data_IF_523863645249
#
_entry.id   IF_523863645249
#
_cell.length_a   1.000
_cell.length_b   1.000
_cell.length_c   1.000
_cell.angle_alpha   90.00
_cell.angle_beta   90.00
_cell.angle_gamma   90.00
#
_symmetry.space_group_name_H-M   'P 1'
#
loop_
_entity.id
_entity.type
_entity.pdbx_description
1 polymer ?
#
# COMPACT_ATOMS: atom_id res chain seq x y z
N UNK A 1 21.51 19.69 -41.01
CA UNK A 1 22.01 18.22 -41.34
C UNK A 1 21.95 17.38 -39.77
N UNK A 2 21.26 16.64 -39.73
CA UNK A 2 20.64 15.87 -38.33
C UNK A 2 21.27 14.76 -38.49
N UNK A 3 21.18 14.00 -37.46
CA UNK A 3 22.18 12.55 -37.27
C UNK A 3 23.73 12.31 -37.19
N UNK A 4 24.09 11.96 -35.85
CA UNK A 4 24.55 11.03 -35.11
C UNK A 4 25.32 11.27 -33.94
N UNK A 5 24.15 11.15 -32.62
CA UNK A 5 24.50 10.66 -31.33
C UNK A 5 23.33 9.81 -30.81
N UNK A 6 23.14 8.67 -31.70
CA UNK A 6 22.61 7.99 -30.99
C UNK A 6 22.66 5.86 -31.78
N UNK A 7 24.16 5.98 -31.92
CA UNK A 7 24.86 4.81 -32.55
C UNK A 7 25.11 4.13 -31.28
N UNK A 8 23.81 3.27 -30.51
CA UNK A 8 24.58 1.94 -29.84
C UNK A 8 23.84 1.89 -28.06
N UNK A 9 22.62 2.76 -28.47
CA UNK A 9 21.42 2.41 -27.16
C UNK A 9 20.48 1.76 -27.43
N UNK A 10 20.48 0.42 -26.68
CA UNK A 10 19.56 -0.79 -27.44
C UNK A 10 18.15 -0.27 -26.22
N UNK A 11 17.46 -0.43 -26.82
CA UNK A 11 15.79 0.18 -26.06
C UNK A 11 15.78 -1.00 -24.83
N UNK A 12 15.00 -0.22 -23.61
CA UNK A 12 14.17 -1.39 -22.85
C UNK A 12 13.21 -2.51 -23.40
N UNK A 13 13.52 -3.67 -22.81
CA UNK A 13 12.54 -4.78 -24.19
C UNK A 13 11.11 -4.38 -23.34
N UNK A 14 10.94 -4.14 -22.08
CA UNK A 14 9.51 -3.80 -21.41
C UNK A 14 9.23 -2.44 -20.81
N UNK A 15 7.91 -2.17 -21.32
CA UNK A 15 7.06 -0.84 -21.10
C UNK A 15 7.19 -0.32 -19.21
N UNK A 16 7.51 0.61 -19.00
CA UNK A 16 7.27 1.31 -18.03
C UNK A 16 5.83 0.88 -16.75
N UNK A 17 5.15 0.58 -17.80
CA UNK A 17 3.37 -0.38 -16.99
C UNK A 17 3.57 -1.55 -16.97
N UNK A 18 4.18 -2.12 -17.52
CA UNK A 18 4.26 -3.45 -18.13
C UNK A 18 4.20 -4.52 -16.50
N UNK A 19 4.41 -4.11 -15.73
CA UNK A 19 4.86 -4.73 -14.37
C UNK A 19 4.09 -6.20 -14.22
N UNK A 20 2.85 -6.11 -14.74
CA UNK A 20 2.23 -7.95 -14.98
C UNK A 20 3.02 -8.78 -15.84
N UNK A 21 3.67 -8.79 -16.62
CA UNK A 21 4.26 -8.99 -17.50
C UNK A 21 5.32 -10.16 -17.07
N UNK A 22 5.70 -9.93 -15.80
CA UNK A 22 6.32 -10.94 -14.93
C UNK A 22 5.24 -10.83 -13.24
N UNK A 23 4.23 -11.78 -13.65
CA UNK A 23 3.75 -11.60 -12.12
C UNK A 23 4.50 -12.30 -10.70
N UNK A 24 5.47 -12.97 -10.84
CA UNK A 24 6.34 -14.02 -9.98
C UNK A 24 7.07 -12.64 -9.62
N UNK A 25 7.92 -11.38 -10.62
CA UNK A 25 8.48 -10.66 -9.74
C UNK A 25 7.86 -9.54 -9.38
N UNK A 26 6.48 -9.07 -9.73
CA UNK A 26 5.57 -8.15 -9.38
C UNK A 26 4.75 -8.45 -8.25
N UNK A 27 4.71 -9.61 -8.10
CA UNK A 27 4.39 -10.10 -6.72
C UNK A 27 5.20 -9.95 -5.75
N UNK A 28 6.82 -10.53 -6.10
CA UNK A 28 7.55 -10.36 -5.16
C UNK A 28 8.12 -8.65 -4.59
N UNK A 29 7.98 -7.83 -5.85
CA UNK A 29 8.27 -6.24 -5.48
C UNK A 29 6.98 -5.93 -4.69
N UNK A 30 5.93 -6.37 -4.62
CA UNK A 30 4.92 -6.16 -3.84
C UNK A 30 5.17 -5.78 -2.29
N UNK A 31 5.57 -7.04 -2.03
CA UNK A 31 5.52 -7.79 -0.66
C UNK A 31 7.12 -7.38 -0.01
N UNK A 32 8.27 -7.55 -0.88
CA UNK A 32 9.53 -7.59 -0.81
C UNK A 32 10.86 -6.39 -1.90
N UNK A 33 9.53 -5.04 -2.30
CA UNK A 33 10.50 -4.37 -2.70
C UNK A 33 12.12 -4.14 -2.78
N UNK A 34 12.47 -4.75 -1.29
CA UNK A 34 14.40 -4.20 -1.01
C UNK A 34 14.75 -5.78 -1.71
N UNK A 35 14.40 -6.86 -1.68
CA UNK A 35 14.92 -8.34 -2.38
C UNK A 35 15.04 -7.65 -4.02
N UNK A 36 14.00 -7.22 -4.76
CA UNK A 36 14.05 -6.86 -6.33
C UNK A 36 14.70 -5.56 -6.29
N UNK A 37 15.36 -4.51 -5.25
CA UNK A 37 16.06 -3.90 -5.83
C UNK A 37 17.35 -3.90 -5.27
N UNK A 38 17.86 -5.31 -4.30
CA UNK A 38 19.03 -5.58 -3.74
C UNK A 38 19.84 -6.30 -5.15
N UNK A 39 18.88 -7.39 -5.87
CA UNK A 39 19.46 -8.24 -6.38
C UNK A 39 19.98 -7.64 -7.98
N UNK A 40 18.73 -6.25 -8.48
CA UNK A 40 18.92 -5.66 -9.91
C UNK A 40 20.21 -4.62 -9.20
N UNK A 41 20.69 -4.71 -8.14
CA UNK A 41 21.68 -3.84 -7.59
C UNK A 41 22.97 -4.21 -7.79
N UNK A 42 23.08 -5.57 -6.99
CA UNK A 42 23.99 -6.48 -6.89
C UNK A 42 24.52 -6.64 -8.92
N UNK A 43 23.86 -6.87 -9.44
CA UNK A 43 23.75 -6.82 -10.57
C UNK A 43 24.55 -5.77 -11.65
N UNK A 44 23.80 -4.93 -11.13
CA UNK A 44 24.46 -3.43 -11.30
C UNK A 44 25.90 -3.24 -11.29
N UNK A 45 26.31 -2.97 -9.97
CA UNK A 45 27.10 -2.96 -9.22
C UNK A 45 28.62 -4.18 -9.71
N UNK A 46 27.92 -4.90 -10.10
CA UNK A 46 28.98 -6.03 -11.14
C UNK A 46 29.72 -6.55 -9.35
N UNK A 47 28.48 -7.30 -8.17
CA UNK A 47 29.00 -8.04 -7.09
C UNK A 47 30.17 -6.90 -6.05
N UNK A 48 30.16 -5.66 -6.25
CA UNK A 48 31.26 -4.68 -5.37
C UNK A 48 29.96 -4.44 -4.38
N UNK A 49 28.89 -4.41 -4.41
CA UNK A 49 28.10 -4.17 -3.26
C UNK A 49 26.72 -5.30 -3.24
N UNK A 50 26.69 -6.64 -2.63
CA UNK A 50 26.14 -7.28 -2.29
C UNK A 50 24.39 -7.68 -2.52
N UNK A 51 24.16 -8.08 -3.05
CA UNK A 51 22.43 -8.30 -2.45
C UNK A 51 21.85 -7.90 -1.09
N UNK A 52 22.80 -8.18 -0.08
CA UNK A 52 22.25 -7.78 1.30
C UNK A 52 22.35 -6.74 1.63
N UNK A 53 23.74 -6.25 1.09
CA UNK A 53 23.85 -4.90 1.72
C UNK A 53 22.88 -3.70 0.68
N UNK A 54 22.90 -3.87 -0.26
CA UNK A 54 21.73 -3.18 -1.09
C UNK A 54 20.53 -3.09 -0.57
N UNK A 55 19.90 -4.28 -0.35
CA UNK A 55 18.50 -4.55 0.63
C UNK A 55 18.54 -4.00 1.98
N UNK A 56 19.69 -4.36 2.24
CA UNK A 56 19.64 -3.24 3.75
C UNK A 56 19.59 -1.78 3.74
N UNK A 57 20.67 -1.28 2.61
CA UNK A 57 20.29 0.54 2.74
C UNK A 57 19.43 0.90 1.93
N UNK A 58 18.55 -0.04 1.07
CA UNK A 58 17.41 0.36 1.22
C UNK A 58 16.10 -0.16 1.44
N UNK A 59 16.00 -0.53 2.18
CA UNK A 59 15.16 -0.77 3.53
C UNK A 59 15.06 0.19 4.25
N UNK A 60 16.17 0.38 4.70
CA UNK A 60 16.63 1.60 5.84
C UNK A 60 16.21 3.02 5.00
N UNK A 61 16.31 3.09 4.12
CA UNK A 61 15.95 4.58 3.28
C UNK A 61 14.36 4.75 3.24
N UNK A 62 13.74 3.25 2.50
CA UNK A 62 12.88 3.53 2.17
C UNK A 62 11.78 2.71 3.67
N UNK A 63 11.77 2.70 4.92
CA UNK A 63 10.96 2.48 5.95
C UNK A 63 11.03 3.24 6.59
N UNK A 64 12.33 3.80 6.69
CA UNK A 64 12.20 5.87 7.83
C UNK A 64 11.58 6.68 7.01
N UNK A 65 11.67 7.02 5.21
CA UNK A 65 10.98 7.98 4.84
C UNK A 65 9.05 7.71 4.51
N UNK A 66 9.36 6.41 4.54
CA UNK A 66 7.70 6.32 4.09
C UNK A 66 6.81 5.31 4.28
N UNK A 67 7.30 3.92 4.17
CA UNK A 67 6.69 2.84 5.16
C UNK A 67 6.39 3.04 6.16
N UNK A 68 7.11 3.45 7.23
CA UNK A 68 6.69 2.86 8.79
C UNK A 68 5.64 4.31 9.16
N UNK A 69 5.87 5.56 8.83
CA UNK A 69 5.00 6.42 9.16
C UNK A 69 3.65 6.39 8.19
N UNK A 70 3.79 5.72 7.42
CA UNK A 70 2.52 5.34 6.30
C UNK A 70 1.37 4.63 7.50
N UNK A 71 2.41 3.24 7.90
CA UNK A 71 1.69 1.97 8.64
C UNK A 71 1.36 2.33 9.69
N UNK A 72 2.33 3.10 10.49
CA UNK A 72 1.56 3.95 12.00
C UNK A 72 0.11 4.80 11.81
N UNK A 73 0.31 5.98 10.87
CA UNK A 73 -0.56 6.56 10.63
C UNK A 73 -2.09 5.48 10.02
N UNK A 74 -1.90 4.94 9.22
CA UNK A 74 -2.76 3.88 8.64
C UNK A 74 -3.41 3.04 9.77
N UNK A 75 -2.61 2.38 10.88
CA UNK A 75 -2.78 1.81 12.09
C UNK A 75 -3.61 2.73 13.15
N UNK A 76 -3.69 3.72 13.16
CA UNK A 76 -4.02 4.59 14.16
C UNK A 76 -5.60 5.00 13.36
N UNK A 77 -5.50 5.06 12.12
CA UNK A 77 -7.15 5.76 11.62
C UNK A 77 -7.76 4.21 11.38
N UNK A 78 -7.07 3.24 11.03
CA UNK A 78 -7.79 1.64 11.11
C UNK A 78 -8.36 1.28 12.34
N UNK A 79 -7.75 1.69 13.90
CA UNK A 79 -8.14 1.60 15.41
C UNK A 79 -8.93 2.45 15.45
N UNK A 80 -9.43 3.87 15.01
CA UNK A 80 -10.36 5.11 15.15
C UNK A 80 -11.58 4.54 14.83
N UNK A 81 -11.32 3.90 13.06
CA UNK A 81 -12.39 3.62 12.45
C UNK A 81 -13.66 2.23 13.07
N UNK A 82 -12.64 1.53 14.03
CA UNK A 82 -13.00 0.50 14.52
C UNK A 82 -13.88 0.46 15.90
N UNK A 83 -13.06 1.53 16.29
CA UNK A 83 -14.14 2.16 17.56
C UNK A 83 -15.02 2.75 17.32
N UNK A 84 -15.14 3.66 16.16
CA UNK A 84 -16.43 4.45 16.16
C UNK A 84 -17.46 3.58 15.54
N UNK A 85 -17.33 2.90 14.41
CA UNK A 85 -18.19 1.51 14.41
C UNK A 85 -18.79 0.45 15.00
N UNK A 86 -17.84 -0.16 15.84
CA UNK A 86 -18.10 -1.08 16.51
C UNK A 86 -17.76 -2.32 15.85
N UNK A 87 -16.15 -2.43 15.62
CA UNK A 87 -16.21 -3.32 14.52
C UNK A 87 -14.90 -3.89 15.05
N UNK A 88 -15.39 -5.92 15.06
CA UNK A 88 -14.55 -6.82 15.70
C UNK A 88 -13.01 -6.48 15.11
N UNK A 89 -12.35 -7.01 16.20
CA UNK A 89 -10.80 -7.04 16.10
C UNK A 89 -10.60 -8.13 15.03
N UNK A 90 -9.80 -7.55 13.55
CA UNK A 90 -8.77 -8.19 12.78
C UNK A 90 -8.50 -9.57 12.93
N UNK A 91 -8.62 -10.76 12.76
CA UNK A 91 -7.71 -11.82 12.92
C UNK A 91 -5.99 -11.51 12.58
N UNK A 92 -5.57 -10.67 12.25
CA UNK A 92 -3.94 -10.18 12.14
C UNK A 92 -4.40 -8.58 12.80
N UNK A 93 -3.02 -8.20 13.54
CA UNK A 93 -2.93 -6.97 14.24
C UNK A 93 -2.52 -5.82 13.00
N UNK A 94 -3.22 -4.97 13.16
CA UNK A 94 -3.66 -3.59 12.49
C UNK A 94 -2.31 -3.47 11.29
N UNK A 95 -0.92 -3.17 12.46
CA UNK A 95 0.58 -3.13 12.17
C UNK A 95 1.10 -3.97 10.72
N UNK A 96 0.38 -5.49 11.56
CA UNK A 96 0.91 -6.58 10.09
C UNK A 96 -0.06 -6.47 8.94
N UNK A 97 -0.97 -5.97 8.68
CA UNK A 97 -2.46 -6.20 7.65
C UNK A 97 -1.43 -4.73 6.69
N UNK A 98 -1.26 -3.45 7.41
CA UNK A 98 -0.56 -3.03 6.35
C UNK A 98 1.07 -2.71 6.50
N UNK A 99 1.34 -3.52 6.96
CA UNK A 99 3.11 -4.07 6.66
C UNK A 99 3.03 -4.99 5.41
N UNK A 100 2.01 -5.83 5.21
CA UNK A 100 2.13 -6.77 4.27
C UNK A 100 1.03 -6.76 2.96
N UNK A 101 0.18 -6.28 3.43
CA UNK A 101 -1.68 -5.92 3.31
C UNK A 101 -2.00 -4.66 2.87
N UNK A 102 -0.85 -3.58 2.53
CA UNK A 102 -0.80 -2.34 2.89
C UNK A 102 -2.40 -1.81 2.10
N UNK A 103 -2.33 -1.96 0.68
CA UNK A 103 -3.30 -1.71 -0.56
C UNK A 103 -4.53 -2.05 0.31
N UNK A 104 -4.80 -3.68 0.29
CA UNK A 104 -6.14 -4.23 0.59
C UNK A 104 -6.38 -3.69 1.88
N UNK A 105 -5.73 -3.39 3.29
CA UNK A 105 -6.37 -2.24 4.01
C UNK A 105 -7.44 -1.36 3.55
N UNK A 106 -6.81 -0.41 3.00
CA UNK A 106 -6.95 0.98 2.52
C UNK A 106 -8.25 0.56 2.06
N UNK A 107 -7.92 -0.08 1.24
CA UNK A 107 -9.54 -0.61 0.41
C UNK A 107 -10.81 -1.21 0.96
N UNK A 108 -10.29 -1.71 1.82
CA UNK A 108 -11.15 -2.29 2.80
C UNK A 108 -11.90 -1.39 3.89
N UNK A 109 -10.75 -0.26 4.42
CA UNK A 109 -11.18 1.11 5.34
C UNK A 109 -12.44 1.78 4.56
N UNK A 110 -12.10 1.95 2.95
CA UNK A 110 -12.62 2.80 1.99
C UNK A 110 -14.31 2.53 1.64
N UNK A 111 -13.90 0.92 1.89
CA UNK A 111 -15.33 0.05 1.43
C UNK A 111 -16.20 0.55 2.37
N UNK A 112 -15.47 -0.16 3.78
CA UNK A 112 -16.63 0.32 5.10
C UNK A 112 -17.41 1.33 5.15
N UNK A 113 -16.57 2.66 5.10
CA UNK A 113 -17.05 3.91 4.92
C UNK A 113 -18.09 4.03 3.84
N UNK A 114 -17.94 3.25 2.39
CA UNK A 114 -18.94 3.55 1.44
C UNK A 114 -20.41 2.80 2.50
N UNK A 115 -20.08 1.75 2.62
CA UNK A 115 -21.06 0.83 3.54
C UNK A 115 -21.68 1.67 4.10
N UNK A 116 -21.41 2.31 5.12
CA UNK A 116 -22.12 3.35 6.11
C UNK A 116 -22.41 4.62 5.46
N UNK A 117 -22.48 4.76 4.15
CA UNK A 117 -23.53 5.45 3.38
C UNK A 117 -22.60 6.99 2.41
N UNK A 118 -21.34 6.87 3.19
CA UNK A 118 -20.68 8.12 2.65
C UNK A 118 -20.13 7.73 0.99
N UNK A 119 -20.21 9.35 0.84
CA UNK A 119 -19.46 9.59 -0.48
C UNK A 119 -18.59 10.01 -0.57
N UNK A 120 -17.01 9.77 -0.64
CA UNK A 120 -15.73 9.64 -0.81
C UNK A 120 -15.31 10.62 -1.61
N UNK A 121 -15.93 10.55 -2.73
CA UNK A 121 -15.63 12.33 -3.39
C UNK A 121 -16.11 13.17 -3.43
N UNK A 122 -17.03 13.50 -2.07
CA UNK A 122 -17.83 14.69 -1.65
C UNK A 122 -17.00 15.62 -0.59
N UNK A 123 -16.03 14.71 0.43
CA UNK A 123 -15.00 14.76 1.53
C UNK A 123 -16.10 14.69 2.72
N UNK A 124 -15.75 15.13 3.64
CA UNK A 124 -16.33 15.33 5.27
C UNK A 124 -17.83 15.96 4.97
N UNK A 125 -17.27 17.56 4.44
CA UNK A 125 -18.25 18.23 4.22
C UNK A 125 -19.67 18.11 3.87
N UNK A 126 -19.13 17.52 2.98
CA UNK A 126 -20.32 16.94 1.56
C UNK A 126 -20.84 15.76 2.15
N UNK A 127 -20.94 15.18 3.29
CA UNK A 127 -21.96 14.26 3.92
C UNK A 127 -22.00 14.58 5.01
N UNK A 128 -22.07 15.97 5.57
CA UNK A 128 -22.47 16.38 6.85
C UNK A 128 -24.47 16.96 6.94
N UNK A 129 -24.61 16.31 5.59
CA UNK A 129 -25.90 16.14 5.39
C UNK A 129 -26.84 14.69 5.89
N UNK A 130 -27.99 15.54 6.99
CA UNK A 130 -28.52 14.34 7.56
C UNK A 130 -28.77 13.27 7.34
N UNK A 131 -28.80 12.99 6.32
CA UNK A 131 -28.78 11.08 5.68
C UNK A 131 -28.43 10.70 5.48
N UNK A 132 -26.93 10.91 5.83
CA UNK A 132 -26.09 9.81 5.32
C UNK A 132 -25.14 9.87 7.08
N UNK A 133 -25.33 10.35 8.25
CA UNK A 133 -24.58 10.31 9.35
C UNK A 133 -25.52 9.15 9.78
N UNK A 134 -25.50 7.71 9.17
CA UNK A 134 -26.33 6.67 10.81
C UNK A 134 -26.13 6.97 11.59
N UNK A 135 -26.52 6.95 12.88
CA UNK A 135 -26.26 6.84 14.02
C UNK A 135 -25.69 5.19 14.55
N UNK A 136 -24.44 4.90 15.07
CA UNK A 136 -24.21 2.94 15.40
C UNK A 136 -25.00 2.41 15.24
N UNK A 137 -25.52 1.32 14.51
CA UNK A 137 -26.17 0.07 14.06
C UNK A 137 -26.02 0.01 15.73
N UNK A 138 -26.53 0.37 16.67
CA UNK A 138 -26.80 -1.05 17.58
C UNK A 138 -27.84 -2.09 17.29
N UNK A 139 -26.86 -3.30 17.28
CA UNK A 139 -27.23 -4.83 17.80
C UNK A 139 -28.21 -4.27 18.45
N UNK A 140 -29.47 -3.99 19.08
CA UNK A 140 -30.36 -3.95 19.83
C UNK A 140 -31.64 -4.91 19.64
N UNK A 141 -31.10 -6.11 20.42
CA UNK A 141 -31.85 -7.06 21.36
C UNK A 141 -32.29 -8.13 20.66
N UNK A 142 -31.81 -9.79 20.99
CA UNK A 142 -32.57 -10.75 21.17
C UNK A 142 -34.52 -11.02 21.27
N UNK A 143 -34.50 -11.49 20.05
CA UNK A 143 -35.47 -12.59 20.48
C UNK A 143 -35.70 -14.11 19.65
N UNK A 144 -35.57 -15.48 20.28
CA UNK A 144 -36.32 -16.14 21.23
C UNK A 144 -35.45 -17.13 22.06
#
# INVERSE_FOLDING_TARGET
MENSKYEGESPWSTGFCDCCSDVSVCCMTIFCPCITFGRSAEIINKGSISCGESCLLYCLLHHIRAVLPSIFYGCIHRRRLRGQYGLKQSPCNDFLVHCFCHYCALCQEYRQLKYQGFDMKRGWKGNQNPGVTMAPVTEGGMKR
#
